data_IF_645699724333
#
_entry.id   IF_645699724333
#
_cell.length_a   1.000
_cell.length_b   1.000
_cell.length_c   1.000
_cell.angle_alpha   90.00
_cell.angle_beta   90.00
_cell.angle_gamma   90.00
#
_symmetry.space_group_name_H-M   'P 1'
#
loop_
_entity.id
_entity.type
_entity.pdbx_description
1 polymer ?
#
# COMPACT_ATOMS: atom_id res chain seq x y z
N UNK A 1 0.44 -5.48 -5.36
CA UNK A 1 0.38 -4.15 -6.00
C UNK A 1 1.96 -4.36 -6.48
N UNK A 2 2.00 -4.19 -7.79
CA UNK A 2 3.70 -4.50 -8.40
C UNK A 2 4.44 -3.20 -8.52
N UNK A 3 4.04 -2.17 -7.39
CA UNK A 3 4.94 -1.10 -7.57
C UNK A 3 5.70 -0.80 -6.72
N UNK A 4 6.90 -0.59 -7.18
CA UNK A 4 8.17 -0.48 -6.57
C UNK A 4 8.07 0.34 -5.61
N UNK A 5 7.48 1.09 -4.71
CA UNK A 5 7.55 2.13 -4.03
C UNK A 5 8.60 3.59 -5.34
N UNK A 6 8.77 3.30 -6.31
CA UNK A 6 9.00 4.60 -7.51
C UNK A 6 8.40 5.44 -7.25
N UNK A 7 7.04 5.91 -7.59
CA UNK A 7 6.66 6.99 -7.98
C UNK A 7 6.03 7.89 -6.07
N UNK A 8 5.39 9.05 -7.13
CA UNK A 8 5.06 10.00 -5.45
C UNK A 8 3.45 8.86 -5.42
N UNK A 9 3.02 9.53 -4.20
CA UNK A 9 1.62 9.18 -3.76
C UNK A 9 0.83 10.20 -2.41
N UNK A 10 0.09 9.79 -2.56
CA UNK A 10 -1.40 10.80 -1.61
C UNK A 10 -2.36 9.64 -1.17
N UNK A 11 -2.25 10.29 0.14
CA UNK A 11 -3.53 9.30 0.92
C UNK A 11 -4.43 10.59 1.21
N UNK A 12 -5.68 10.45 1.07
CA UNK A 12 -7.04 11.61 1.43
C UNK A 12 -8.01 11.00 2.44
N UNK A 13 -7.94 11.51 3.36
CA UNK A 13 -9.07 11.08 4.36
C UNK A 13 -9.96 12.44 4.96
N UNK A 14 -11.30 12.72 4.81
CA UNK A 14 -11.66 13.25 4.87
C UNK A 14 -11.53 14.96 4.38
N UNK A 15 -10.97 14.36 3.32
CA UNK A 15 -10.43 15.86 2.49
C UNK A 15 -9.06 16.49 2.62
N UNK A 16 -8.41 15.53 3.79
CA UNK A 16 -7.08 16.41 4.31
C UNK A 16 -6.26 15.19 3.45
N UNK A 17 -5.38 15.63 2.80
CA UNK A 17 -4.18 15.25 1.89
C UNK A 17 -3.20 14.98 3.00
N UNK A 18 -2.32 13.17 2.81
CA UNK A 18 -1.51 13.17 3.66
C UNK A 18 0.22 12.46 2.32
N UNK A 19 1.20 13.03 2.38
CA UNK A 19 2.19 12.31 1.42
C UNK A 19 3.32 12.83 2.04
N UNK A 20 4.62 12.32 1.27
CA UNK A 20 5.41 13.02 1.79
C UNK A 20 5.96 14.43 1.29
N UNK A 21 6.77 15.19 2.77
CA UNK A 21 7.02 17.03 1.50
C UNK A 21 7.17 17.22 0.82
N UNK A 22 6.69 18.06 -0.27
CA UNK A 22 7.00 18.71 -1.08
C UNK A 22 7.05 20.33 -0.84
N UNK A 23 7.89 20.94 -2.20
CA UNK A 23 7.67 21.95 -2.12
C UNK A 23 6.34 22.50 -2.45
N UNK A 24 5.79 23.15 -1.42
CA UNK A 24 4.22 24.15 -1.58
C UNK A 24 4.51 24.35 -3.13
N UNK A 25 5.20 25.49 -3.87
CA UNK A 25 4.79 25.93 -4.94
C UNK A 25 4.56 24.59 -6.67
N UNK A 26 4.46 23.06 -6.03
CA UNK A 26 4.73 22.00 -6.64
C UNK A 26 2.99 21.03 -6.63
N UNK A 27 2.89 21.82 -5.48
CA UNK A 27 1.29 20.88 -5.12
C UNK A 27 0.48 21.53 -4.15
N UNK A 28 -0.69 21.19 -3.96
CA UNK A 28 -1.38 21.78 -2.73
C UNK A 28 -0.91 20.79 -1.52
N UNK A 29 -1.19 21.59 -0.47
CA UNK A 29 -0.55 21.62 0.69
C UNK A 29 -1.13 20.31 1.71
N UNK A 30 -0.07 19.74 2.04
CA UNK A 30 -0.33 17.97 2.79
C UNK A 30 0.24 18.17 3.80
N UNK A 31 -0.19 16.68 4.79
CA UNK A 31 0.25 16.66 5.96
C UNK A 31 1.54 15.59 5.33
N UNK A 32 2.91 15.68 6.40
CA UNK A 32 3.47 14.69 6.11
C UNK A 32 2.97 13.49 6.88
N UNK A 33 3.23 12.36 6.10
CA UNK A 33 2.37 10.99 6.44
C UNK A 33 3.06 10.63 7.65
N UNK A 34 4.56 10.31 7.39
CA UNK A 34 5.51 9.75 8.25
C UNK A 34 5.50 10.41 9.81
N UNK A 35 4.76 11.73 9.95
CA UNK A 35 4.38 12.21 11.18
C UNK A 35 3.04 11.98 11.82
N UNK A 36 2.33 11.09 10.95
CA UNK A 36 0.96 10.81 11.38
C UNK A 36 0.69 9.51 11.70
N UNK A 37 0.10 9.17 13.43
CA UNK A 37 -0.08 7.73 12.84
C UNK A 37 -1.88 7.42 12.84
N UNK A 38 -2.00 6.45 11.87
CA UNK A 38 -2.76 5.58 11.38
C UNK A 38 -4.35 5.83 12.25
N UNK A 39 -3.70 5.31 13.58
CA UNK A 39 -5.20 5.32 14.69
C UNK A 39 -5.56 6.77 14.41
N UNK A 40 -4.46 7.95 14.80
CA UNK A 40 -5.06 9.29 15.12
C UNK A 40 -6.09 9.80 14.08
N UNK A 41 -6.32 9.17 12.84
CA UNK A 41 -7.28 9.76 11.98
C UNK A 41 -7.94 8.58 12.00
N UNK A 42 -8.33 7.68 12.07
CA UNK A 42 -9.64 6.39 12.13
C UNK A 42 -10.35 6.69 12.53
N UNK A 43 -11.51 6.52 12.54
CA UNK A 43 -13.13 6.56 13.03
C UNK A 43 -13.42 5.26 13.69
N UNK A 44 -14.15 5.05 15.00
CA UNK A 44 -14.43 3.98 15.12
C UNK A 44 -15.18 2.96 14.48
N UNK A 45 -15.87 3.28 13.73
CA UNK A 45 -16.81 2.28 12.90
C UNK A 45 -16.19 2.38 11.57
N UNK A 46 -15.77 3.07 10.54
CA UNK A 46 -15.56 2.42 9.15
C UNK A 46 -14.57 4.29 9.16
N UNK A 47 -13.17 3.88 8.36
CA UNK A 47 -13.07 5.06 7.53
C UNK A 47 -12.28 4.45 6.19
N UNK A 48 -12.79 5.53 5.72
CA UNK A 48 -12.31 5.48 3.95
C UNK A 48 -11.19 6.52 3.85
N UNK A 49 -10.49 5.96 2.78
CA UNK A 49 -9.17 6.69 2.61
C UNK A 49 -8.66 5.83 1.25
N UNK A 50 -9.04 7.29 0.21
CA UNK A 50 -8.69 7.43 -0.85
C UNK A 50 -6.72 7.11 -0.97
N UNK A 51 -6.32 6.62 -1.98
CA UNK A 51 -4.84 6.41 -2.00
C UNK A 51 -4.41 6.49 -3.64
N UNK A 52 -4.03 7.39 -3.74
CA UNK A 52 -3.56 8.10 -5.31
C UNK A 52 -1.74 7.37 -5.31
N UNK A 53 -1.96 6.49 -6.07
CA UNK A 53 -0.19 5.75 -6.45
C UNK A 53 0.02 6.40 -7.90
N UNK A 54 1.55 6.50 -8.30
CA UNK A 54 1.75 7.41 -9.02
C UNK A 54 1.06 8.55 -9.76
N UNK A 55 1.20 9.59 -9.99
CA UNK A 55 0.89 10.94 -10.35
C UNK A 55 1.31 10.53 -11.58
N UNK A 56 1.74 9.93 -12.51
CA UNK A 56 1.51 9.89 -13.93
C UNK A 56 0.45 9.11 -14.54
N UNK A 57 0.40 7.91 -13.71
CA UNK A 57 -0.67 6.93 -14.30
C UNK A 57 -1.82 7.14 -13.44
N UNK A 58 -1.77 7.42 -12.70
CA UNK A 58 -2.86 8.01 -11.69
C UNK A 58 -3.73 6.40 -11.11
N UNK A 59 -2.86 5.75 -10.22
CA UNK A 59 -3.55 4.89 -9.64
C UNK A 59 -4.32 5.19 -8.31
N UNK A 60 -5.93 5.39 -8.54
CA UNK A 60 -6.65 5.38 -7.41
C UNK A 60 -7.48 4.33 -6.96
N UNK A 61 -6.48 4.07 -5.57
CA UNK A 61 -7.12 2.78 -4.55
C UNK A 61 -8.21 3.39 -3.41
N UNK A 62 -9.11 2.50 -3.31
CA UNK A 62 -9.80 3.01 -2.15
C UNK A 62 -9.67 1.93 -0.66
N UNK A 63 -9.08 2.28 0.10
CA UNK A 63 -8.66 1.88 1.41
C UNK A 63 -10.08 1.94 2.12
N UNK A 64 -10.50 0.59 2.83
CA UNK A 64 -11.32 0.56 3.68
C UNK A 64 -10.92 0.45 4.74
N UNK A 65 -10.91 1.00 6.13
CA UNK A 65 -10.83 0.50 7.58
C UNK A 65 -12.04 -0.03 8.24
N UNK A 66 -12.15 -0.96 8.87
CA UNK A 66 -13.22 -1.16 9.63
C UNK A 66 -12.57 -2.36 10.44
N UNK A 67 -13.83 -2.45 11.45
CA UNK A 67 -13.61 -3.58 12.32
C UNK A 67 -12.67 -3.29 13.53
N UNK A 68 -12.10 -2.66 13.79
CA UNK A 68 -11.35 -2.42 14.92
C UNK A 68 -11.37 -3.05 16.09
N UNK A 69 -10.36 -3.92 16.56
CA UNK A 69 -10.76 -4.88 17.51
C UNK A 69 -9.17 -4.55 18.03
N UNK A 70 -9.13 -5.53 19.58
CA UNK A 70 -7.97 -5.46 20.16
C UNK A 70 -6.89 -6.68 19.54
N UNK A 71 -5.57 -5.89 20.06
CA UNK A 71 -4.37 -6.90 19.40
C UNK A 71 -4.73 -8.76 19.43
N UNK A 72 -4.53 -9.01 19.01
CA UNK A 72 -4.12 -10.77 19.36
C UNK A 72 -2.81 -10.74 19.54
N UNK A 73 -2.43 -11.41 20.29
CA UNK A 73 -0.91 -11.41 20.97
C UNK A 73 -0.42 -12.95 20.02
N UNK A 74 -1.43 -13.97 19.92
CA UNK A 74 -0.83 -14.88 19.05
C UNK A 74 -0.70 -14.62 17.29
N UNK A 75 -1.20 -13.74 17.32
CA UNK A 75 -1.05 -13.29 15.86
C UNK A 75 0.23 -12.14 15.39
N UNK A 76 0.74 -12.60 14.35
CA UNK A 76 1.87 -11.06 14.08
C UNK A 76 1.11 -10.33 12.80
N UNK A 77 1.38 -8.87 12.97
CA UNK A 77 0.63 -8.01 12.07
C UNK A 77 2.01 -7.16 11.30
N UNK A 78 1.78 -6.43 10.27
CA UNK A 78 0.32 -6.76 9.41
C UNK A 78 0.58 -8.29 8.80
N UNK A 79 -0.78 -9.13 8.48
CA UNK A 79 -1.13 -10.28 7.73
C UNK A 79 -1.80 -10.18 6.43
N UNK A 80 -1.92 -10.79 5.27
CA UNK A 80 -2.25 -11.33 4.34
C UNK A 80 -3.95 -12.07 4.84
N UNK A 81 -4.42 -11.85 4.82
CA UNK A 81 -6.11 -12.52 5.11
C UNK A 81 -6.75 -13.00 3.70
N UNK A 82 -6.63 -12.57 2.71
CA UNK A 82 -6.88 -12.74 1.05
C UNK A 82 -7.00 -11.64 0.11
N UNK A 83 -7.63 -11.67 -1.11
CA UNK A 83 -7.40 -10.87 -2.35
C UNK A 83 -8.00 -11.56 -3.36
N UNK A 84 -8.14 -10.62 -4.62
CA UNK A 84 -8.12 -11.24 -6.10
C UNK A 84 -7.44 -10.56 -7.02
N UNK A 85 -7.47 -11.75 -8.19
CA UNK A 85 -6.18 -10.89 -8.83
C UNK A 85 -4.96 -10.22 -8.53
N UNK A 86 -4.57 -10.32 -9.72
CA UNK A 86 -3.01 -9.60 -9.31
C UNK A 86 -3.32 -7.76 -9.48
N UNK A 87 -2.30 -7.48 -9.04
CA UNK A 87 -2.46 -6.17 -9.47
C UNK A 87 -1.87 -5.60 -10.32
N UNK A 88 -2.06 -4.10 -11.20
CA UNK A 88 -1.97 -3.67 -12.45
C UNK A 88 -0.55 -3.91 -12.63
N UNK A 89 0.41 -4.10 -13.74
CA UNK A 89 1.91 -4.11 -13.49
C UNK A 89 2.11 -2.54 -13.48
N UNK A 90 3.41 -1.67 -13.32
CA UNK A 90 4.19 -0.98 -13.32
C UNK A 90 4.17 -0.38 -14.49
N UNK A 91 4.13 1.06 -14.80
CA UNK A 91 4.43 2.07 -15.86
C UNK A 91 3.50 1.36 -17.28
N UNK A 92 1.92 0.47 -17.13
CA UNK A 92 1.60 0.61 -18.11
C UNK A 92 0.55 1.29 -18.53
N UNK A 93 0.89 2.75 -18.23
CA UNK A 93 -0.03 3.81 -18.75
C UNK A 93 -1.55 4.23 -17.67
N UNK A 94 -1.39 3.38 -16.13
CA UNK A 94 -2.77 4.00 -15.92
C UNK A 94 -3.48 3.01 -16.64
N UNK A 95 -4.97 3.28 -15.95
CA UNK A 95 -6.80 2.08 -16.38
C UNK A 95 -6.16 1.90 -17.78
N UNK A 96 -6.21 2.87 -18.87
CA UNK A 96 -6.26 3.03 -20.26
C UNK A 96 -5.12 1.81 -20.78
N UNK A 97 -4.07 2.01 -20.57
CA UNK A 97 -3.11 0.82 -20.85
C UNK A 97 -2.71 -0.12 -20.22
N UNK A 98 -3.47 -0.17 -18.89
CA UNK A 98 -3.85 -1.85 -18.38
C UNK A 98 -4.79 -2.21 -18.79
N UNK A 99 -5.95 -1.62 -19.42
CA UNK A 99 -6.94 -2.29 -20.46
C UNK A 99 -6.61 -2.70 -21.84
N UNK A 100 -5.55 -1.60 -22.02
CA UNK A 100 -4.66 -2.41 -23.63
C UNK A 100 -3.78 -3.49 -23.82
N UNK A 101 -3.48 -3.71 -22.24
CA UNK A 101 -2.55 -4.60 -22.26
C UNK A 101 -3.53 -6.15 -21.85
N UNK A 102 -4.76 -5.98 -20.94
CA UNK A 102 -5.33 -7.32 -21.02
C UNK A 102 -6.02 -7.55 -22.31
N UNK A 103 -6.45 -6.83 -23.56
CA UNK A 103 -6.66 -6.59 -24.40
C UNK A 103 -5.36 -7.44 -25.68
N UNK A 104 -4.94 -7.25 -25.41
CA UNK A 104 -3.23 -7.62 -25.94
C UNK A 104 -2.98 -9.48 -25.77
N UNK A 105 -3.19 -9.36 -23.84
CA UNK A 105 -2.86 -10.79 -23.56
C UNK A 105 -3.90 -11.43 -24.19
N UNK A 106 -5.03 -11.29 -24.77
CA UNK A 106 -6.10 -11.95 -24.76
C UNK A 106 -6.01 -12.43 -26.27
N UNK A 107 -5.20 -11.54 -27.85
CA UNK A 107 -4.93 -12.05 -28.38
C UNK A 107 -3.46 -12.71 -28.91
N UNK A 108 -3.60 -13.70 -29.26
CA UNK A 108 -2.04 -14.30 -29.54
C UNK A 108 -1.18 -13.42 -30.56
N UNK A 109 -2.36 -12.77 -31.18
CA UNK A 109 -1.28 -11.85 -32.50
C UNK A 109 -0.77 -10.18 -32.19
N UNK A 110 -1.59 -9.86 -31.04
CA UNK A 110 -1.02 -8.49 -30.31
C UNK A 110 0.01 -8.82 -29.45
N UNK A 111 0.44 -9.89 -29.03
CA UNK A 111 1.73 -10.13 -28.03
C UNK A 111 2.49 -8.48 -27.84
N UNK A 112 1.90 -8.11 -26.66
CA UNK A 112 2.98 -7.00 -26.33
C UNK A 112 4.18 -7.60 -25.69
N UNK A 113 5.75 -8.09 -26.24
CA UNK A 113 6.51 -8.25 -25.79
C UNK A 113 6.65 -8.06 -24.08
N UNK A 114 6.55 -7.07 -23.70
CA UNK A 114 7.08 -6.47 -22.33
C UNK A 114 5.67 -6.96 -21.30
N UNK A 115 5.00 -7.92 -21.23
CA UNK A 115 4.06 -8.34 -20.65
C UNK A 115 3.65 -10.04 -20.66
N UNK A 116 4.06 -10.39 -21.46
CA UNK A 116 4.36 -11.74 -22.08
C UNK A 116 3.73 -13.16 -20.36
N UNK A 117 4.58 -12.84 -19.38
CA UNK A 117 3.78 -13.21 -18.20
C UNK A 117 3.29 -12.62 -17.35
N UNK A 118 2.64 -11.83 -17.22
CA UNK A 118 2.03 -11.37 -16.79
C UNK A 118 0.34 -12.09 -16.58
N UNK A 119 0.29 -12.79 -15.91
CA UNK A 119 -1.33 -13.33 -15.48
C UNK A 119 -2.00 -12.30 -14.47
N UNK A 120 -3.14 -11.53 -15.26
CA UNK A 120 -4.11 -10.82 -14.41
C UNK A 120 -4.93 -11.46 -12.83
N UNK A 121 -5.05 -12.83 -13.76
CA UNK A 121 -5.44 -13.46 -12.21
C UNK A 121 -4.79 -14.47 -11.33
N UNK A 122 -4.00 -13.98 -12.06
CA UNK A 122 -2.79 -14.92 -10.46
C UNK A 122 -2.37 -13.90 -9.43
N UNK A 123 -2.88 -14.72 -8.23
CA UNK A 123 -2.18 -14.00 -7.00
C UNK A 123 -0.78 -14.62 -6.47
N UNK A 124 0.24 -13.66 -6.11
CA UNK A 124 1.51 -14.86 -5.35
C UNK A 124 0.98 -14.46 -3.95
N UNK A 125 0.42 -15.10 -3.29
CA UNK A 125 -0.05 -15.13 -1.99
C UNK A 125 1.55 -15.74 -1.04
N UNK A 126 2.44 -16.31 -1.85
CA UNK A 126 3.24 -16.70 -0.95
C UNK A 126 4.31 -15.72 -0.67
N UNK A 127 4.42 -15.04 -2.03
CA UNK A 127 5.24 -13.42 -1.57
C UNK A 127 4.75 -12.39 -1.11
N UNK A 128 3.41 -12.36 -1.27
CA UNK A 128 2.86 -11.67 -0.05
C UNK A 128 2.39 -11.70 1.35
N UNK A 129 2.45 -12.86 1.63
CA UNK A 129 2.55 -13.75 2.94
C UNK A 129 3.90 -13.93 3.34
N UNK A 130 5.35 -13.61 2.27
CA UNK A 130 6.56 -13.62 3.18
C UNK A 130 6.77 -12.12 3.14
N UNK A 131 6.88 -11.14 2.30
CA UNK A 131 6.77 -9.48 2.21
C UNK A 131 6.30 -9.06 4.03
N UNK A 132 4.98 -9.95 4.25
CA UNK A 132 3.88 -8.76 5.18
C UNK A 132 4.48 -9.63 6.50
N UNK A 133 5.43 -10.80 6.27
CA UNK A 133 6.28 -11.14 7.37
C UNK A 133 7.27 -10.74 7.67
N UNK A 134 7.83 -10.65 7.00
CA UNK A 134 9.12 -9.42 7.19
C UNK A 134 9.03 -8.19 7.85
N UNK A 135 7.72 -7.10 7.21
CA UNK A 135 7.26 -6.05 8.46
C UNK A 135 6.90 -6.34 9.61
N UNK A 136 6.07 -7.89 9.62
CA UNK A 136 5.76 -7.64 10.97
C UNK A 136 6.98 -8.41 11.73
N UNK A 137 8.17 -8.95 11.56
CA UNK A 137 9.40 -9.26 12.13
C UNK A 137 9.76 -7.67 12.50
N UNK A 138 10.71 -6.89 11.56
CA UNK A 138 10.60 -5.51 11.79
C UNK A 138 10.24 -4.54 13.19
N UNK A 139 8.72 -4.71 12.85
CA UNK A 139 7.84 -4.15 13.59
C UNK A 139 7.77 -4.44 15.14
N UNK A 140 7.86 -5.79 15.32
CA UNK A 140 8.10 -6.59 16.85
C UNK A 140 9.29 -6.33 17.19
N UNK A 141 10.68 -6.33 16.48
CA UNK A 141 11.82 -6.48 17.01
C UNK A 141 11.84 -4.73 17.12
N UNK A 142 11.12 -3.53 16.78
CA UNK A 142 10.96 -2.46 16.90
C UNK A 142 10.71 -1.83 18.28
N UNK A 143 9.60 -2.63 18.33
CA UNK A 143 8.50 -2.88 20.11
C UNK A 143 9.38 -3.34 20.82
N UNK A 144 10.46 -4.49 20.61
CA UNK A 144 10.64 -4.88 21.82
C UNK A 144 12.10 -4.04 22.13
N UNK A 145 12.49 -3.04 21.54
CA UNK A 145 14.01 -2.20 21.94
C UNK A 145 13.51 -0.90 22.57
N UNK A 146 11.86 -0.60 22.44
CA UNK A 146 11.15 -0.13 22.77
C UNK A 146 10.88 0.31 23.95
N UNK A 147 10.11 -1.29 24.58
CA UNK A 147 9.90 -2.06 25.62
C UNK A 147 11.62 -1.72 26.76
N UNK A 148 12.92 -2.46 26.22
CA UNK A 148 13.85 -2.42 26.65
C UNK A 148 14.33 -1.31 27.22
N UNK A 149 14.41 -0.16 26.32
CA UNK A 149 14.68 1.43 26.54
C UNK A 149 13.96 1.76 27.35
N UNK A 150 12.47 1.30 27.55
CA UNK A 150 11.76 2.37 28.76
C UNK A 150 12.44 1.49 30.31
N UNK A 151 12.28 0.05 30.22
CA UNK A 151 12.81 -0.60 31.06
C UNK A 151 13.76 -0.27 31.94
N UNK A 152 14.82 0.62 31.26
CA UNK A 152 16.51 0.71 31.87
C UNK A 152 16.44 2.28 32.31
N UNK A 153 16.28 2.59 33.36
CA UNK A 153 16.39 3.82 33.78
C UNK A 153 17.79 4.36 33.66
N UNK A 154 17.84 5.70 32.91
CA UNK A 154 19.02 6.63 33.05
C UNK A 154 20.24 6.56 34.05
N UNK A 155 21.28 6.13 34.30
CA UNK A 155 22.09 5.53 35.20
C UNK A 155 22.99 6.53 35.57
#
# INVERSE_FOLDING_TARGET
MGCFDQHLWEFTIAKQSYGAPMDEDWAAPRRDAAKVRLYDVLKPRKTTIDYLYDFGDSWELRLIVSGLRQVDSAIEYPRYIGGEWNAPPEDCGGIPGFYATLDAIADPANAIECFEDYNPKAIDELGLKYALSRIAKRRNAAAARLVKKKSTPDS
#
